data_IF_459348662413
#
_entry.id   IF_459348662413
#
_cell.length_a   1.000
_cell.length_b   1.000
_cell.length_c   1.000
_cell.angle_alpha   90.00
_cell.angle_beta   90.00
_cell.angle_gamma   90.00
#
_symmetry.space_group_name_H-M   'P 1'
#
loop_
_entity.id
_entity.type
_entity.pdbx_description
1 polymer ?
#
# COMPACT_ATOMS: atom_id res chain seq x y z
N UNK A 1 12.16 11.11 23.74
CA UNK A 1 12.06 10.99 22.41
C UNK A 1 11.56 10.01 23.11
N UNK A 2 9.94 10.14 21.92
CA UNK A 2 9.29 8.63 21.91
C UNK A 2 9.79 7.58 20.87
N UNK A 3 9.60 6.06 21.83
CA UNK A 3 9.76 4.78 20.18
C UNK A 3 8.68 4.08 20.42
N UNK A 4 7.93 3.98 19.28
CA UNK A 4 7.05 3.24 19.49
C UNK A 4 7.06 2.20 18.36
N UNK A 5 6.58 0.90 18.90
CA UNK A 5 6.45 -0.14 17.61
C UNK A 5 5.04 -0.36 17.13
N UNK A 6 5.20 -0.35 15.77
CA UNK A 6 4.20 -0.51 14.86
C UNK A 6 4.05 -2.05 14.34
N UNK A 7 3.41 -2.60 14.33
CA UNK A 7 2.69 -4.15 13.91
C UNK A 7 1.51 -3.87 12.88
N UNK A 8 2.08 -4.12 11.90
CA UNK A 8 1.00 -3.84 10.67
C UNK A 8 1.79 -4.95 9.66
N UNK A 9 1.42 -5.50 9.58
CA UNK A 9 2.33 -7.05 8.51
C UNK A 9 1.76 -7.18 7.07
N UNK A 10 0.41 -7.40 6.92
CA UNK A 10 0.27 -6.78 5.84
C UNK A 10 -1.20 -6.77 5.07
N UNK A 11 -2.24 -6.12 4.20
CA UNK A 11 -1.21 -6.66 2.60
C UNK A 11 -0.63 -5.33 2.48
N UNK A 12 0.03 -4.96 1.49
CA UNK A 12 0.73 -3.80 0.91
C UNK A 12 -0.55 -2.77 0.57
N UNK A 13 -1.47 -2.50 0.42
CA UNK A 13 -2.27 -1.53 0.11
C UNK A 13 -2.45 -1.38 2.63
N UNK A 14 -2.66 -2.03 3.09
CA UNK A 14 -2.57 -1.96 4.29
C UNK A 14 -1.74 -1.29 5.26
N UNK A 15 -0.49 -1.79 4.54
CA UNK A 15 0.86 -1.10 5.02
C UNK A 15 1.17 -0.01 4.76
N UNK A 16 0.68 0.77 3.50
CA UNK A 16 0.65 2.18 3.20
C UNK A 16 -0.42 2.82 3.42
N UNK A 17 -1.37 2.40 3.87
CA UNK A 17 -2.63 3.21 4.38
C UNK A 17 -2.15 3.60 5.92
N UNK A 18 -1.24 3.10 6.59
CA UNK A 18 -0.24 3.42 7.53
C UNK A 18 0.48 4.20 7.99
N UNK A 19 0.78 4.65 6.79
CA UNK A 19 1.94 6.24 6.74
C UNK A 19 1.32 7.22 6.86
N UNK A 20 -0.24 7.75 6.79
CA UNK A 20 -0.78 8.90 7.18
C UNK A 20 -0.63 9.15 8.61
N UNK A 21 -0.91 8.00 9.63
CA UNK A 21 -0.53 8.26 11.14
C UNK A 21 0.28 8.20 11.57
N UNK A 22 1.59 8.43 11.15
CA UNK A 22 3.39 8.35 11.62
C UNK A 22 3.59 9.73 10.94
N UNK A 23 2.81 10.53 9.88
CA UNK A 23 2.78 11.69 9.48
C UNK A 23 2.04 12.53 10.54
N UNK A 24 0.83 12.24 11.24
CA UNK A 24 -0.17 13.22 12.13
C UNK A 24 1.15 13.28 13.39
N UNK A 25 1.25 11.82 13.56
CA UNK A 25 2.14 11.74 14.76
C UNK A 25 3.33 12.39 14.76
N UNK A 26 4.18 12.74 13.86
CA UNK A 26 5.35 13.64 13.64
C UNK A 26 4.60 14.92 14.21
N UNK A 27 3.91 15.23 13.57
CA UNK A 27 3.56 16.71 13.18
C UNK A 27 3.24 17.21 14.97
N UNK A 28 2.69 16.21 15.62
CA UNK A 28 2.28 16.33 17.02
C UNK A 28 3.74 16.23 18.24
N UNK A 29 4.38 15.21 17.56
CA UNK A 29 5.89 15.00 18.52
C UNK A 29 7.01 14.58 17.79
N UNK A 30 7.76 15.96 17.34
CA UNK A 30 9.00 15.80 16.37
C UNK A 30 9.52 14.95 16.51
N UNK A 31 10.12 14.57 17.70
CA UNK A 31 11.25 13.80 18.15
C UNK A 31 10.54 11.97 18.34
N UNK A 32 9.55 11.91 17.86
CA UNK A 32 9.02 10.47 17.69
C UNK A 32 9.59 8.94 16.49
N UNK A 33 9.91 8.35 17.08
CA UNK A 33 10.37 7.70 16.07
C UNK A 33 9.48 6.01 16.21
N UNK A 34 9.78 5.31 15.33
CA UNK A 34 8.64 4.30 15.06
C UNK A 34 9.94 3.16 14.57
N UNK A 35 9.59 1.66 14.93
CA UNK A 35 9.93 0.45 14.56
C UNK A 35 8.96 0.05 14.17
N UNK A 36 9.26 -0.47 12.96
CA UNK A 36 7.96 -1.24 12.20
C UNK A 36 8.01 -2.74 12.23
N UNK A 37 6.96 -3.26 12.56
CA UNK A 37 7.13 -5.54 12.14
C UNK A 37 6.01 -5.19 10.73
N UNK A 38 6.87 -6.00 10.00
CA UNK A 38 5.87 -5.96 8.39
C UNK A 38 6.41 -7.01 8.10
N UNK A 39 5.45 -7.84 7.23
CA UNK A 39 5.58 -9.13 6.30
C UNK A 39 7.39 -9.04 5.20
N UNK A 40 8.03 -9.84 5.20
CA UNK A 40 9.47 -9.70 4.21
C UNK A 40 9.16 -9.10 3.24
N UNK A 41 7.84 -9.54 2.51
CA UNK A 41 7.63 -8.96 1.12
C UNK A 41 7.14 -6.96 1.16
N UNK A 42 6.89 -6.86 1.84
CA UNK A 42 6.49 -5.26 2.08
C UNK A 42 7.73 -4.64 2.59
N UNK A 43 8.77 -5.03 3.16
CA UNK A 43 9.92 -4.75 4.10
C UNK A 43 10.40 -3.06 3.26
N UNK A 44 10.15 -3.10 1.95
CA UNK A 44 10.56 -1.50 2.10
C UNK A 44 9.67 -0.73 2.21
N UNK A 45 8.83 -0.60 2.32
CA UNK A 45 7.01 0.48 2.30
C UNK A 45 7.69 1.06 3.70
N UNK A 46 7.82 0.74 4.83
CA UNK A 46 8.25 1.63 5.86
C UNK A 46 9.49 2.49 5.88
N UNK A 47 10.74 2.12 5.36
CA UNK A 47 11.93 2.45 5.64
C UNK A 47 11.62 3.64 4.29
N UNK A 48 10.47 4.17 3.56
CA UNK A 48 10.53 5.31 2.66
C UNK A 48 9.92 6.72 3.62
N UNK A 49 9.01 6.21 4.81
CA UNK A 49 8.79 7.11 5.38
C UNK A 49 9.87 7.88 6.80
N UNK A 50 10.34 9.11 6.75
CA UNK A 50 11.45 9.58 7.48
C UNK A 50 11.61 8.98 8.86
N UNK A 51 10.37 9.58 9.79
CA UNK A 51 10.26 9.17 11.15
C UNK A 51 10.40 7.75 11.34
N UNK A 52 10.67 6.46 10.34
CA UNK A 52 10.74 4.64 10.89
C UNK A 52 12.20 4.62 11.17
N UNK A 53 12.30 4.59 11.99
CA UNK A 53 13.93 4.51 12.68
C UNK A 53 14.99 2.87 12.28
N UNK A 54 13.35 1.89 12.03
CA UNK A 54 14.06 0.20 12.12
C UNK A 54 12.83 -0.40 11.27
N UNK A 55 13.01 -1.12 10.26
CA UNK A 55 12.07 -2.26 9.50
C UNK A 55 12.52 -3.60 10.11
N UNK A 56 11.36 -4.18 10.88
CA UNK A 56 11.86 -5.82 11.75
C UNK A 56 10.88 -6.14 10.63
N UNK A 57 11.53 -7.39 9.71
CA UNK A 57 10.77 -8.38 9.17
C UNK A 57 10.39 -9.09 9.21
N UNK A 58 9.30 -9.89 9.46
CA UNK A 58 8.57 -10.99 9.70
C UNK A 58 8.18 -11.95 8.27
N UNK A 59 8.18 -13.11 8.38
CA UNK A 59 7.58 -14.21 7.32
C UNK A 59 7.02 -15.44 8.10
N UNK A 60 5.82 -15.02 8.55
CA UNK A 60 4.62 -15.53 9.14
C UNK A 60 4.01 -16.43 7.87
N UNK A 61 3.96 -15.90 6.59
CA UNK A 61 2.99 -16.92 5.72
C UNK A 61 4.18 -18.33 5.16
N UNK A 62 5.90 -17.56 5.07
CA UNK A 62 6.85 -18.56 4.79
C UNK A 62 6.76 -19.61 6.10
N UNK A 63 6.92 -18.91 7.15
CA UNK A 63 7.34 -19.73 8.65
C UNK A 63 6.15 -21.01 8.55
N UNK A 64 4.62 -20.45 8.53
CA UNK A 64 3.76 -21.82 8.41
C UNK A 64 3.78 -22.91 7.77
N UNK A 65 4.59 -22.61 6.95
CA UNK A 65 4.47 -23.84 6.03
C UNK A 65 5.73 -25.35 6.33
N UNK A 66 6.68 -24.28 7.39
CA UNK A 66 7.85 -25.44 7.93
C UNK A 66 8.23 -25.17 9.08
N UNK A 67 7.22 -25.02 9.86
CA UNK A 67 7.36 -23.90 10.93
C UNK A 67 8.06 -24.65 12.31
N UNK A 68 8.46 -25.97 11.92
CA UNK A 68 9.35 -26.88 13.32
C UNK A 68 10.82 -26.88 12.46
N UNK A 69 10.97 -26.83 11.64
CA UNK A 69 12.46 -26.54 10.62
C UNK A 69 13.49 -25.90 11.30
N UNK A 70 14.81 -26.21 12.01
CA UNK A 70 15.86 -26.00 12.35
C UNK A 70 15.99 -24.01 12.21
N UNK A 71 16.16 -24.05 10.50
CA UNK A 71 16.12 -22.73 9.85
C UNK A 71 14.88 -21.89 10.12
N UNK A 72 14.28 -22.60 10.32
CA UNK A 72 13.03 -21.57 10.70
C UNK A 72 13.04 -21.05 12.01
N UNK A 73 13.01 -22.14 13.00
CA UNK A 73 13.43 -22.14 14.56
C UNK A 73 14.56 -21.08 15.10
N UNK A 74 15.07 -20.59 13.59
CA UNK A 74 16.65 -20.00 14.02
C UNK A 74 16.14 -18.57 13.79
N UNK A 75 15.13 -18.22 12.66
CA UNK A 75 14.74 -17.24 12.12
C UNK A 75 13.66 -16.57 13.04
N UNK A 76 12.67 -17.24 13.48
CA UNK A 76 11.79 -16.65 14.67
C UNK A 76 12.61 -16.48 15.82
N UNK A 77 13.98 -16.99 16.14
CA UNK A 77 14.12 -16.80 17.50
C UNK A 77 14.99 -15.15 16.97
N UNK A 78 15.86 -15.20 16.37
CA UNK A 78 16.70 -13.73 15.80
C UNK A 78 15.41 -12.51 15.64
N UNK A 79 13.68 -12.68 15.13
CA UNK A 79 12.86 -12.33 14.85
C UNK A 79 12.24 -11.70 16.56
N UNK A 80 12.38 -12.48 17.02
CA UNK A 80 11.80 -12.31 18.22
C UNK A 80 12.80 -11.50 19.52
N UNK A 81 14.17 -11.60 19.26
CA UNK A 81 15.21 -10.72 20.04
C UNK A 81 15.35 -9.30 19.18
N UNK A 82 15.32 -9.28 17.69
CA UNK A 82 15.13 -7.72 17.12
C UNK A 82 13.57 -7.11 17.84
N UNK A 83 12.47 -7.76 18.05
CA UNK A 83 11.38 -7.16 18.52
C UNK A 83 11.60 -6.84 19.88
N UNK A 84 12.71 -7.63 21.22
CA UNK A 84 12.82 -7.42 22.06
C UNK A 84 13.67 -6.53 22.17
N UNK A 85 14.68 -6.71 21.21
CA UNK A 85 16.06 -5.69 21.62
C UNK A 85 15.59 -3.66 22.15
N UNK A 86 14.20 -3.63 22.34
CA UNK A 86 13.90 -2.08 22.70
C UNK A 86 13.18 -2.28 23.75
N UNK A 87 12.66 -1.37 24.57
CA UNK A 87 11.57 -0.95 25.21
C UNK A 87 10.51 -0.21 24.72
N UNK A 88 9.48 -0.10 24.41
CA UNK A 88 8.68 1.24 23.64
C UNK A 88 7.65 1.61 24.54
N UNK A 89 7.65 3.02 24.47
CA UNK A 89 6.13 3.75 24.81
C UNK A 89 4.97 3.29 25.07
N UNK A 90 5.14 2.97 23.45
CA UNK A 90 4.21 2.53 23.00
C UNK A 90 3.88 1.09 21.72
N UNK A 91 3.12 0.05 21.70
CA UNK A 91 3.23 -0.97 21.13
C UNK A 91 1.72 -0.99 20.33
N UNK A 92 1.73 -0.38 18.93
CA UNK A 92 0.43 -0.24 18.29
C UNK A 92 -0.11 -1.34 17.60
N UNK A 93 -0.61 -2.36 17.78
CA UNK A 93 -1.37 -3.54 16.60
C UNK A 93 -2.48 -2.67 15.67
N UNK A 94 -1.98 -2.20 14.71
CA UNK A 94 -2.80 -1.85 13.66
C UNK A 94 -3.49 -2.76 13.20
N UNK A 95 -2.62 -3.79 12.88
CA UNK A 95 -3.02 -5.47 12.23
C UNK A 95 -4.55 -6.23 12.65
N UNK A 96 -4.74 -6.05 13.70
CA UNK A 96 -5.71 -6.53 14.66
C UNK A 96 -6.31 -7.90 14.35
N UNK A 97 -5.96 -9.40 14.14
CA UNK A 97 -5.25 -10.66 13.72
C UNK A 97 -5.38 -10.90 14.80
N UNK A 98 -5.43 -12.68 15.44
CA UNK A 98 -5.21 -12.90 16.31
C UNK A 98 -3.58 -13.53 16.34
N UNK A 99 -3.04 -13.43 14.97
CA UNK A 99 -1.79 -14.10 14.71
C UNK A 99 -0.59 -12.88 14.52
N UNK A 100 -1.19 -11.57 14.42
CA UNK A 100 -0.41 -10.44 14.34
C UNK A 100 -0.09 -10.50 16.25
N UNK A 101 -1.41 -10.62 16.75
CA UNK A 101 -1.38 -10.50 18.73
C UNK A 101 -0.92 -10.94 19.17
N UNK A 102 -0.75 -12.25 18.72
CA UNK A 102 0.36 -13.79 19.30
C UNK A 102 1.48 -13.63 19.26
N UNK A 103 1.55 -13.85 17.61
CA UNK A 103 3.35 -13.81 17.27
C UNK A 103 4.03 -12.17 17.29
N UNK A 104 3.93 -11.38 17.66
CA UNK A 104 4.29 -10.09 16.98
C UNK A 104 3.63 -9.37 18.41
N UNK A 105 3.00 -8.55 18.68
CA UNK A 105 2.15 -7.67 19.77
C UNK A 105 3.06 -8.38 21.12
N UNK A 106 2.55 -9.46 21.68
CA UNK A 106 2.88 -10.12 22.81
C UNK A 106 4.44 -10.23 23.08
N UNK A 107 5.28 -10.04 22.22
CA UNK A 107 6.41 -9.99 22.30
C UNK A 107 7.09 -9.21 22.91
N UNK A 108 6.46 -7.95 22.33
CA UNK A 108 6.98 -6.54 22.65
C UNK A 108 7.31 -6.19 23.92
N UNK A 109 8.07 -5.16 24.38
CA UNK A 109 8.06 -4.99 25.53
C UNK A 109 7.49 -3.52 25.57
N UNK A 110 6.81 -2.91 26.47
CA UNK A 110 5.72 -1.91 26.25
C UNK A 110 4.49 -2.37 26.64
N UNK A 111 3.64 -0.87 26.71
CA UNK A 111 2.15 -0.84 26.67
C UNK A 111 1.61 -1.42 25.38
N UNK A 112 0.90 -2.20 25.15
CA UNK A 112 -0.04 -2.87 24.09
C UNK A 112 -0.94 -1.65 23.68
N UNK A 113 -1.49 -1.47 22.64
CA UNK A 113 -2.68 -0.62 21.89
C UNK A 113 -3.41 -1.25 21.10
N UNK A 114 -4.72 -1.58 20.63
CA UNK A 114 -5.58 -2.07 19.89
C UNK A 114 -6.41 -1.41 19.40
N UNK A 115 -7.35 -2.24 18.57
CA UNK A 115 -8.59 -1.79 18.58
C UNK A 115 -9.54 -2.50 19.56
N UNK A 116 -10.81 -2.31 19.85
CA UNK A 116 -11.48 -3.09 20.79
C UNK A 116 -12.43 -4.27 20.41
N UNK A 117 -13.19 -5.11 20.77
CA UNK A 117 -13.44 -6.07 20.44
C UNK A 117 -14.73 -5.76 19.07
N UNK A 118 -15.32 -4.74 19.11
CA UNK A 118 -16.79 -4.11 18.05
C UNK A 118 -15.69 -3.38 17.33
N UNK A 119 -14.61 -2.99 17.16
CA UNK A 119 -13.72 -2.53 15.98
C UNK A 119 -13.19 -3.20 15.20
N UNK A 120 -12.39 -4.08 15.98
CA UNK A 120 -11.36 -5.11 15.59
C UNK A 120 -12.05 -6.03 14.36
N UNK A 121 -10.87 -6.66 13.64
CA UNK A 121 -11.57 -7.47 12.69
C UNK A 121 -11.77 -8.97 13.50
N UNK A 122 -11.05 -9.37 14.19
CA UNK A 122 -10.64 -10.63 15.46
C UNK A 122 -11.03 -10.27 16.62
N UNK A 123 -12.28 -10.59 16.95
CA UNK A 123 -12.13 -10.00 18.28
C UNK A 123 -11.38 -10.42 19.47
N UNK A 124 -11.13 -11.64 19.79
CA UNK A 124 -10.51 -12.54 20.46
C UNK A 124 -8.45 -12.07 20.16
N UNK A 125 -8.66 -11.11 19.32
CA UNK A 125 -6.99 -10.42 19.32
C UNK A 125 -7.14 -9.66 20.37
N UNK A 126 -8.56 -8.94 20.36
CA UNK A 126 -8.21 -7.72 21.54
C UNK A 126 -8.08 -8.00 23.01
N UNK A 127 -7.92 -9.49 23.64
CA UNK A 127 -7.49 -10.03 24.40
C UNK A 127 -6.15 -9.58 24.74
N UNK A 128 -5.01 -9.11 23.91
CA UNK A 128 -3.45 -9.24 24.09
C UNK A 128 -3.17 -7.70 23.84
N UNK A 129 -4.34 -6.49 24.18
CA UNK A 129 -4.29 -5.17 24.62
C UNK A 129 -4.17 -4.92 25.87
N UNK A 130 -3.63 -4.40 26.22
CA UNK A 130 -3.41 -3.38 27.57
C UNK A 130 -4.75 -2.52 27.46
N UNK A 131 -4.64 -1.75 26.48
CA UNK A 131 -5.31 -0.74 26.05
C UNK A 131 -6.24 -0.83 24.66
N UNK A 132 -7.53 -0.41 24.73
CA UNK A 132 -8.29 -0.87 23.37
C UNK A 132 -9.29 0.40 23.31
N UNK A 133 -8.84 0.65 22.06
CA UNK A 133 -9.76 2.14 21.57
C UNK A 133 -10.94 1.69 20.48
N UNK A 134 -12.40 2.43 20.77
CA UNK A 134 -13.25 2.51 20.71
C UNK A 134 -13.09 3.37 19.09
N UNK A 135 -12.99 2.56 17.42
CA UNK A 135 -12.85 3.22 16.59
C UNK A 135 -13.43 2.55 15.09
N UNK A 136 -14.59 3.71 14.34
CA UNK A 136 -15.64 2.88 13.60
C UNK A 136 -15.58 2.42 12.66
N UNK A 137 -15.81 1.01 12.11
CA UNK A 137 -15.91 0.76 10.75
C UNK A 137 -16.27 1.21 9.75
N UNK A 138 -17.31 2.00 9.63
CA UNK A 138 -17.74 3.07 8.69
C UNK A 138 -16.88 3.71 7.89
N UNK A 139 -15.76 4.17 9.14
CA UNK A 139 -14.70 5.46 8.06
C UNK A 139 -13.89 4.99 6.72
N UNK A 140 -12.95 5.31 5.97
CA UNK A 140 -11.45 4.62 5.09
C UNK A 140 -10.91 3.88 6.18
N UNK A 141 -10.29 2.87 5.31
CA UNK A 141 -8.97 2.33 6.14
C UNK A 141 -8.00 3.37 6.99
N UNK A 142 -7.64 4.65 6.06
CA UNK A 142 -6.46 5.26 6.77
C UNK A 142 -6.79 5.95 7.36
N UNK A 143 -8.63 6.62 7.72
CA UNK A 143 -8.75 7.49 8.71
C UNK A 143 -9.06 6.35 10.19
N UNK A 144 -9.37 5.20 9.67
CA UNK A 144 -9.53 4.07 11.27
C UNK A 144 -8.08 4.24 11.52
N UNK A 145 -6.78 4.14 10.76
CA UNK A 145 -5.72 4.09 11.14
C UNK A 145 -5.20 5.30 12.08
N UNK A 146 -5.28 6.11 11.47
CA UNK A 146 -4.77 7.54 12.16
C UNK A 146 -5.57 7.68 13.49
N UNK A 147 -6.89 7.59 13.50
CA UNK A 147 -7.48 7.48 14.79
C UNK A 147 -7.18 6.58 15.87
N UNK A 148 -6.87 5.06 15.27
CA UNK A 148 -5.93 3.99 16.32
C UNK A 148 -5.15 5.10 17.25
N UNK A 149 -4.03 5.40 16.46
CA UNK A 149 -2.95 6.44 16.47
C UNK A 149 -2.82 7.21 17.63
N UNK A 150 -3.58 8.14 17.19
CA UNK A 150 -4.34 9.16 17.42
C UNK A 150 -4.68 9.25 19.54
N UNK A 151 -5.63 7.91 19.54
CA UNK A 151 -5.79 7.30 20.31
C UNK A 151 -4.82 6.86 21.47
N UNK A 152 -3.92 6.16 20.97
CA UNK A 152 -2.88 5.50 21.47
C UNK A 152 -1.66 6.06 22.15
N UNK A 153 -1.45 7.27 21.17
CA UNK A 153 -0.58 8.45 21.86
C UNK A 153 -0.83 9.55 22.54
N UNK A 154 -2.23 9.65 22.53
CA UNK A 154 -3.01 10.86 23.41
C UNK A 154 -2.65 12.11 22.53
N UNK A 155 -3.29 12.38 21.05
CA UNK A 155 -3.50 13.17 20.59
C UNK A 155 -5.00 13.26 19.95
N UNK A 156 -4.99 14.90 19.19
CA UNK A 156 -6.19 14.67 18.52
C UNK A 156 -5.77 14.70 17.15
N UNK A 157 -6.53 14.00 16.63
CA UNK A 157 -6.40 13.55 14.98
C UNK A 157 -6.52 14.63 13.91
N UNK A 158 -6.25 15.23 13.43
CA UNK A 158 -5.95 15.86 12.38
C UNK A 158 -7.73 15.58 11.75
N UNK A 159 -8.00 16.81 11.34
CA UNK A 159 -9.46 16.81 10.72
C UNK A 159 -9.29 17.05 9.06
N UNK A 160 -7.74 17.52 8.36
CA UNK A 160 -7.38 17.65 7.10
C UNK A 160 -7.08 15.94 6.69
N UNK A 161 -7.11 15.92 5.44
CA UNK A 161 -6.77 15.00 5.32
C UNK A 161 -4.62 14.19 5.46
N UNK A 162 -4.92 12.79 5.66
CA UNK A 162 -3.92 12.22 6.05
C UNK A 162 -2.72 12.03 4.86
N UNK A 163 -1.40 12.10 4.87
CA UNK A 163 -0.02 12.24 4.59
C UNK A 163 0.50 11.05 4.37
N UNK A 164 0.93 10.61 3.45
CA UNK A 164 1.61 9.60 3.11
C UNK A 164 3.34 10.13 3.06
N UNK A 165 3.60 10.67 3.21
CA UNK A 165 4.63 11.76 3.23
C UNK A 165 5.98 10.73 2.50
N UNK A 166 6.13 9.92 1.73
CA UNK A 166 6.52 9.27 0.90
C UNK A 166 7.18 9.65 -0.77
N UNK A 167 6.59 10.44 -1.22
CA UNK A 167 6.73 11.15 -2.13
C UNK A 167 7.91 11.35 -2.71
N UNK A 168 8.34 12.67 -1.71
CA UNK A 168 9.69 13.43 -1.51
C UNK A 168 10.75 12.35 -1.33
N UNK A 169 10.78 11.02 -1.23
CA UNK A 169 11.84 9.69 -0.58
C UNK A 169 12.19 9.55 -2.66
N UNK A 170 11.00 9.38 -3.19
CA UNK A 170 11.43 8.67 -4.99
C UNK A 170 11.95 10.56 -5.83
N UNK A 171 11.36 11.69 -5.36
CA UNK A 171 11.65 12.42 -6.08
C UNK A 171 13.03 12.93 -6.07
N UNK A 172 13.67 13.26 -5.05
CA UNK A 172 15.16 13.06 -4.44
C UNK A 172 16.42 12.03 -4.68
N UNK A 173 16.17 10.72 -4.78
CA UNK A 173 16.71 9.89 -4.86
C UNK A 173 16.25 9.44 -7.10
N UNK A 174 15.66 10.25 -7.72
CA UNK A 174 15.39 9.66 -9.00
C UNK A 174 16.97 10.51 -9.54
N UNK A 175 17.85 9.62 -10.13
CA UNK A 175 19.59 9.93 -10.54
C UNK A 175 19.18 9.11 -11.98
N UNK A 176 17.97 8.90 -12.23
CA UNK A 176 17.54 8.16 -13.93
C UNK A 176 17.56 9.47 -14.89
N UNK A 177 17.89 9.52 -16.03
CA UNK A 177 18.36 11.03 -16.85
C UNK A 177 16.75 11.04 -17.17
N UNK A 178 16.19 12.17 -17.07
CA UNK A 178 15.44 12.87 -17.63
C UNK A 178 14.43 12.22 -18.76
N UNK A 179 13.63 11.36 -19.20
CA UNK A 179 13.13 10.94 -20.22
C UNK A 179 11.95 12.26 -20.78
N UNK A 180 13.18 12.38 -21.76
CA UNK A 180 12.05 13.65 -22.89
C UNK A 180 10.83 12.79 -22.98
N UNK A 181 10.26 11.81 -22.71
CA UNK A 181 8.83 11.35 -23.34
C UNK A 181 8.10 11.76 -22.02
N UNK A 182 7.01 11.81 -21.94
CA UNK A 182 6.35 11.65 -21.08
C UNK A 182 5.14 10.20 -20.84
N UNK A 183 5.29 9.43 -19.68
CA UNK A 183 4.29 8.26 -19.84
C UNK A 183 3.13 8.34 -18.99
N UNK A 184 2.55 7.02 -19.13
CA UNK A 184 1.53 6.42 -18.16
C UNK A 184 1.97 5.03 -17.56
N UNK A 185 1.85 4.99 -16.66
CA UNK A 185 2.05 3.65 -15.73
C UNK A 185 0.29 2.90 -15.94
N UNK A 186 0.60 1.57 -16.47
CA UNK A 186 -0.50 1.16 -16.53
C UNK A 186 -1.00 -0.26 -15.79
N UNK A 187 -1.44 -0.33 -14.64
CA UNK A 187 -1.56 -1.63 -13.88
C UNK A 187 -2.10 -2.41 -13.66
N UNK A 188 -1.66 -3.68 -15.04
CA UNK A 188 -2.86 -4.37 -15.55
C UNK A 188 -3.20 -5.63 -14.87
N UNK A 189 -2.51 -5.74 -13.62
CA UNK A 189 -2.29 -7.28 -12.80
C UNK A 189 -3.04 -6.92 -11.70
N UNK A 190 -3.48 -8.28 -10.93
CA UNK A 190 -3.91 -8.15 -9.33
C UNK A 190 -4.01 -9.58 -9.29
N UNK A 191 -4.35 -10.31 -8.00
CA UNK A 191 -4.46 -11.65 -7.85
C UNK A 191 -5.51 -12.31 -7.98
N UNK A 192 -6.81 -11.70 -8.26
CA UNK A 192 -8.10 -12.10 -8.45
C UNK A 192 -8.93 -12.00 -9.86
N UNK A 193 -9.02 -12.74 -10.10
CA UNK A 193 -9.69 -12.90 -11.44
C UNK A 193 -11.03 -11.85 -12.08
N UNK A 194 -11.68 -11.72 -10.88
CA UNK A 194 -13.36 -10.94 -11.21
C UNK A 194 -12.85 -9.32 -10.97
N UNK A 195 -11.08 -9.36 -10.96
CA UNK A 195 -10.61 -7.59 -10.52
C UNK A 195 -10.10 -7.20 -11.78
N UNK A 196 -9.90 -8.40 -12.96
CA UNK A 196 -9.02 -7.89 -14.02
C UNK A 196 -9.92 -7.33 -15.17
N UNK A 197 -9.10 -6.15 -15.89
CA UNK A 197 -9.96 -5.74 -16.83
C UNK A 197 -9.42 -6.14 -17.74
N UNK A 198 -10.45 -6.64 -19.27
CA UNK A 198 -10.10 -7.38 -20.45
C UNK A 198 -9.39 -6.81 -21.55
N UNK A 199 -8.05 -7.96 -21.70
CA UNK A 199 -7.01 -7.53 -22.09
C UNK A 199 -7.44 -6.73 -23.83
N UNK A 200 -8.66 -6.83 -24.28
CA UNK A 200 -9.01 -6.39 -25.12
C UNK A 200 -9.31 -4.75 -25.09
N UNK A 201 -10.06 -4.55 -23.89
CA UNK A 201 -10.04 -3.40 -23.33
C UNK A 201 -8.66 -2.28 -23.24
N UNK A 202 -8.12 -3.36 -22.32
CA UNK A 202 -6.63 -2.36 -22.30
C UNK A 202 -6.13 -1.84 -23.79
N UNK A 203 -6.24 -2.69 -24.81
CA UNK A 203 -5.24 -2.92 -25.99
C UNK A 203 -6.15 -1.66 -26.69
N UNK A 204 -7.72 -1.50 -26.80
CA UNK A 204 -8.66 -0.59 -27.65
C UNK A 204 -7.99 1.05 -26.60
N UNK A 205 -7.77 1.00 -25.40
CA UNK A 205 -7.19 2.13 -24.55
C UNK A 205 -5.64 2.50 -25.18
N UNK A 206 -5.07 1.16 -25.50
CA UNK A 206 -3.23 1.72 -25.80
C UNK A 206 -3.64 2.43 -27.58
N UNK A 207 -4.87 1.38 -28.07
CA UNK A 207 -4.60 2.28 -29.49
C UNK A 207 -5.10 3.88 -29.78
N UNK A 208 -6.44 4.13 -29.01
CA UNK A 208 -6.11 5.68 -28.68
C UNK A 208 -5.31 6.44 -28.13
N UNK A 209 -4.33 5.64 -27.22
CA UNK A 209 -3.54 6.74 -26.80
C UNK A 209 -2.10 6.85 -27.52
N UNK A 210 -1.83 5.99 -28.77
CA UNK A 210 -1.03 6.35 -29.86
C UNK A 210 -0.20 7.84 -30.01
N UNK A 211 -1.50 8.41 -30.44
CA UNK A 211 -1.79 9.36 -31.11
C UNK A 211 -1.38 10.77 -29.94
N UNK A 212 -1.41 10.38 -28.57
CA UNK A 212 -1.17 11.47 -27.87
C UNK A 212 0.31 11.93 -27.51
N UNK A 213 1.57 11.04 -28.01
CA UNK A 213 2.80 11.43 -27.77
C UNK A 213 2.97 10.75 -26.98
N UNK A 214 2.48 9.90 -25.95
CA UNK A 214 2.58 9.11 -24.47
C UNK A 214 3.32 8.20 -24.77
N UNK A 215 4.04 7.65 -23.81
CA UNK A 215 4.83 6.05 -23.28
C UNK A 215 3.69 5.16 -22.91
N UNK A 216 3.61 3.77 -22.32
CA UNK A 216 3.18 3.23 -21.18
C UNK A 216 3.99 2.33 -20.94
N UNK A 217 3.57 2.57 -19.66
CA UNK A 217 4.94 1.40 -19.07
C UNK A 217 4.15 0.25 -17.96
N UNK A 218 4.53 -0.68 -18.18
CA UNK A 218 3.71 -2.31 -17.75
C UNK A 218 4.39 -2.80 -16.86
N UNK A 219 4.73 -2.45 -15.87
CA UNK A 219 4.79 -3.50 -14.56
C UNK A 219 4.91 -4.59 -14.42
N UNK A 220 5.37 -5.51 -14.28
CA UNK A 220 5.06 -7.41 -13.35
C UNK A 220 5.56 -7.75 -12.42
N UNK A 221 5.09 -8.41 -11.20
CA UNK A 221 5.72 -9.38 -10.33
C UNK A 221 5.81 -11.04 -10.82
N UNK A 222 4.94 -11.38 -11.08
CA UNK A 222 5.07 -12.62 -11.59
C UNK A 222 5.11 -13.50 -13.27
N UNK A 223 5.63 -13.85 -13.28
CA UNK A 223 5.51 -14.71 -14.58
C UNK A 223 4.18 -14.35 -15.37
N UNK A 224 3.18 -14.77 -15.12
CA UNK A 224 2.05 -15.11 -15.87
C UNK A 224 1.53 -13.06 -16.25
N UNK A 225 1.94 -12.53 -15.31
CA UNK A 225 1.71 -11.22 -15.05
C UNK A 225 2.34 -10.79 -16.64
N UNK A 226 3.82 -11.45 -16.41
CA UNK A 226 4.71 -10.79 -17.98
C UNK A 226 4.26 -11.02 -18.71
N UNK A 227 3.53 -12.05 -18.75
CA UNK A 227 3.22 -13.04 -20.22
C UNK A 227 1.72 -11.97 -20.56
N UNK A 228 1.40 -11.70 -19.57
CA UNK A 228 0.36 -10.57 -19.47
C UNK A 228 0.41 -9.15 -20.37
N UNK A 229 1.68 -8.97 -19.85
CA UNK A 229 2.39 -7.78 -20.23
C UNK A 229 2.56 -7.57 -21.53
N UNK A 230 3.17 -8.99 -21.96
CA UNK A 230 3.62 -9.33 -23.56
C UNK A 230 2.63 -8.76 -24.81
N UNK A 231 1.67 -9.79 -24.43
CA UNK A 231 0.50 -10.07 -25.23
C UNK A 231 -0.31 -8.31 -25.29
N UNK A 232 -0.59 -7.54 -23.87
CA UNK A 232 -1.10 -6.19 -24.35
C UNK A 232 -0.46 -5.59 -25.06
N UNK A 233 1.04 -5.67 -24.57
CA UNK A 233 1.75 -4.64 -25.36
C UNK A 233 2.53 -5.02 -27.31
N UNK A 234 1.97 -6.45 -27.10
CA UNK A 234 2.01 -6.94 -28.99
C UNK A 234 1.60 -5.99 -30.07
N UNK A 235 2.16 -5.37 -30.90
CA UNK A 235 1.98 -4.46 -32.17
C UNK A 235 2.27 -3.20 -31.79
N UNK A 236 2.10 -2.78 -30.54
CA UNK A 236 2.49 -1.47 -29.75
C UNK A 236 3.91 -0.91 -29.78
N UNK A 237 4.37 0.31 -30.59
CA UNK A 237 5.72 0.72 -30.03
C UNK A 237 5.54 1.94 -29.29
N UNK A 238 4.87 2.19 -28.47
CA UNK A 238 5.02 2.97 -27.43
C UNK A 238 4.09 2.20 -26.11
N UNK A 239 4.04 0.86 -26.40
CA UNK A 239 3.89 0.38 -24.90
C UNK A 239 5.09 -0.49 -24.94
N UNK A 240 5.98 -0.24 -23.51
CA UNK A 240 6.83 -0.91 -22.98
C UNK A 240 6.31 -1.86 -22.00
N UNK A 241 6.41 -3.38 -21.82
CA UNK A 241 7.29 -3.93 -20.90
C UNK A 241 8.24 -4.18 -20.21
N UNK A 242 8.01 -3.88 -18.70
CA UNK A 242 9.35 -3.04 -17.51
C UNK A 242 10.53 -4.41 -17.68
N UNK A 243 11.37 -4.56 -17.43
CA UNK A 243 12.02 -5.52 -17.05
C UNK A 243 11.43 -6.12 -15.28
N UNK A 244 11.65 -6.89 -14.75
CA UNK A 244 11.38 -7.26 -13.50
C UNK A 244 12.05 -6.27 -12.49
N UNK A 245 11.25 -5.10 -11.85
CA UNK A 245 11.98 -4.57 -10.83
C UNK A 245 11.70 -4.83 -9.34
N UNK A 246 12.29 -4.24 -8.45
CA UNK A 246 12.20 -3.99 -6.83
C UNK A 246 10.75 -3.25 -6.58
N UNK A 247 10.29 -3.38 -5.71
CA UNK A 247 9.06 -2.65 -5.06
C UNK A 247 9.36 -0.97 -5.11
N UNK A 248 10.53 -0.93 -4.82
CA UNK A 248 11.20 0.62 -4.97
C UNK A 248 11.43 0.68 -6.42
N UNK A 249 11.71 -0.15 -7.33
CA UNK A 249 12.26 0.52 -8.39
C UNK A 249 10.51 0.86 -8.94
N UNK A 250 9.60 -0.38 -8.77
CA UNK A 250 8.24 0.49 -9.32
C UNK A 250 7.78 1.75 -8.27
N UNK A 251 8.10 1.84 -7.63
CA UNK A 251 7.81 2.79 -6.94
C UNK A 251 8.09 4.26 -7.91
N UNK A 252 9.14 3.88 -7.95
CA UNK A 252 10.74 5.20 -8.89
C UNK A 252 9.47 5.05 -10.33
N UNK A 253 9.27 4.16 -11.18
CA UNK A 253 8.48 4.14 -12.21
C UNK A 253 6.92 5.21 -12.35
N UNK A 254 6.73 4.67 -11.32
CA UNK A 254 5.16 5.30 -10.78
C UNK A 254 5.45 7.04 -10.71
N UNK A 255 6.72 7.04 -9.65
CA UNK A 255 6.46 8.75 -9.18
C UNK A 255 6.75 9.82 -10.45
N UNK A 256 7.99 9.06 -11.65
CA UNK A 256 8.25 9.61 -12.43
C UNK A 256 7.07 9.58 -13.56
N UNK A 257 6.05 9.21 -13.45
CA UNK A 257 4.75 9.02 -14.48
C UNK A 257 4.13 10.17 -14.39
N UNK A 258 3.65 10.72 -15.92
CA UNK A 258 2.40 11.75 -15.81
C UNK A 258 1.03 11.57 -15.15
N UNK A 259 0.59 10.56 -14.94
CA UNK A 259 -0.56 9.45 -14.22
C UNK A 259 -0.38 8.04 -14.70
N UNK A 260 -1.38 7.12 -14.24
CA UNK A 260 -1.48 5.81 -13.57
C UNK A 260 -2.75 5.18 -13.85
N UNK A 261 -3.12 4.04 -14.92
CA UNK A 261 -4.33 3.55 -14.91
C UNK A 261 -4.07 2.50 -14.43
N UNK A 262 -4.90 1.76 -13.45
CA UNK A 262 -4.66 1.19 -12.36
C UNK A 262 -6.14 -0.57 -12.42
N UNK A 263 -6.25 -1.46 -12.35
CA UNK A 263 -7.51 -2.15 -11.64
C UNK A 263 -6.77 -2.09 -10.03
N UNK A 264 -7.96 -2.75 -9.38
CA UNK A 264 -8.13 -2.58 -7.90
C UNK A 264 -6.78 -3.55 -7.60
N UNK A 265 -5.74 -3.23 -7.28
CA UNK A 265 -4.32 -3.52 -6.60
C UNK A 265 -3.61 -3.00 -5.79
N UNK A 266 -2.61 -3.37 -4.72
CA UNK A 266 -1.95 -2.72 -3.96
C UNK A 266 -0.86 -1.78 -4.46
N UNK A 267 -0.52 -2.24 -5.69
CA UNK A 267 0.19 -0.70 -6.33
C UNK A 267 -1.27 0.11 -7.02
N UNK A 268 -1.99 0.35 -6.80
CA UNK A 268 -3.16 1.42 -6.74
C UNK A 268 -2.68 2.18 -5.32
N UNK A 269 -2.74 1.91 -4.00
CA UNK A 269 -2.82 2.47 -3.27
C UNK A 269 -1.15 2.95 -3.42
N UNK A 270 0.01 2.49 -3.62
CA UNK A 270 1.16 3.28 -3.63
C UNK A 270 1.02 4.29 -4.73
N UNK A 271 0.34 4.18 -5.96
CA UNK A 271 0.04 5.69 -6.52
C UNK A 271 -0.50 6.12 -5.86
N UNK A 272 -1.71 6.48 -4.69
CA UNK A 272 -2.08 7.13 -4.03
C UNK A 272 -0.55 7.81 -3.45
N UNK A 273 -0.09 6.73 -2.27
CA UNK A 273 1.25 7.26 -1.43
C UNK A 273 1.89 8.59 -1.77
N UNK A 274 2.50 7.89 -3.74
CA UNK A 274 3.26 8.60 -4.04
C UNK A 274 2.88 9.96 -4.63
N UNK A 275 1.82 10.69 -4.54
CA UNK A 275 0.74 11.77 -5.01
C UNK A 275 0.28 12.16 -6.35
N UNK A 276 0.32 10.47 -6.86
CA UNK A 276 0.19 10.80 -8.18
C UNK A 276 -0.81 10.22 -9.00
N UNK A 277 -1.74 10.95 -10.20
CA UNK A 277 -3.16 11.03 -10.48
C UNK A 277 -2.75 9.54 -10.89
N UNK A 278 -4.53 9.11 -10.53
CA UNK A 278 -4.67 7.42 -10.62
C UNK A 278 -6.17 7.19 -11.16
N UNK A 279 -6.48 6.74 -12.05
CA UNK A 279 -8.22 6.34 -12.43
C UNK A 279 -7.60 5.01 -11.96
N UNK A 280 -8.47 4.22 -11.06
CA UNK A 280 -8.70 3.18 -10.71
C UNK A 280 -10.08 2.34 -10.92
N UNK A 281 -9.97 1.31 -11.60
CA UNK A 281 -10.99 0.52 -12.05
C UNK A 281 -11.34 -0.37 -11.00
N UNK A 282 -12.74 -0.26 -10.65
CA UNK A 282 -13.48 -1.25 -9.92
C UNK A 282 -14.53 -1.92 -10.17
N UNK A 283 -14.78 -2.90 -9.91
CA UNK A 283 -15.49 -3.90 -10.23
C UNK A 283 -15.90 -4.36 -8.87
N UNK A 284 -16.07 -5.15 -8.21
CA UNK A 284 -16.86 -5.93 -7.24
C UNK A 284 -16.71 -5.26 -5.67
N UNK A 285 -15.69 -4.61 -6.07
CA UNK A 285 -14.59 -3.56 -4.11
C UNK A 285 -15.87 -2.24 -4.19
N UNK A 286 -16.01 -2.31 -3.35
CA UNK A 286 -16.37 -0.64 -2.93
C UNK A 286 -15.54 0.11 -2.53
N UNK A 287 -14.84 1.22 -3.18
CA UNK A 287 -14.38 2.07 -3.00
C UNK A 287 -14.32 2.89 -2.34
N UNK A 288 -15.40 3.41 -1.52
CA UNK A 288 -15.45 4.10 -0.34
C UNK A 288 -14.31 3.77 1.27
N UNK A 289 -14.46 2.61 1.12
CA UNK A 289 -13.83 2.23 2.66
C UNK A 289 -12.35 1.77 2.40
N UNK A 290 -11.73 1.22 1.05
CA UNK A 290 -10.59 0.74 0.92
C UNK A 290 -10.13 1.33 -0.32
N UNK A 291 -10.41 2.15 -1.00
CA UNK A 291 -9.97 2.21 -2.15
C UNK A 291 -8.98 3.71 -2.44
N UNK A 292 -8.57 4.64 -3.66
CA UNK A 292 -7.47 5.33 -3.29
C UNK A 292 -7.67 6.66 -2.24
N UNK A 293 -6.89 6.96 -1.67
CA UNK A 293 -6.81 7.88 -0.62
C UNK A 293 -6.11 8.96 -1.09
N UNK A 294 -6.75 10.67 -0.89
CA UNK A 294 -5.51 11.75 -1.41
C UNK A 294 -6.15 12.29 -2.71
N UNK A 295 -5.55 13.26 -2.97
CA UNK A 295 -5.97 14.07 -3.82
C UNK A 295 -5.45 13.64 -5.46
N UNK A 296 -6.24 13.62 -6.44
CA UNK A 296 -5.81 13.30 -7.83
C UNK A 296 -6.49 11.36 -8.00
N UNK A 297 -6.49 10.71 -6.75
CA UNK A 297 -7.25 9.74 -6.95
C UNK A 297 -9.00 9.54 -7.28
N UNK A 298 -9.01 9.10 -8.67
CA UNK A 298 -10.03 8.83 -9.03
C UNK A 298 -10.81 7.32 -9.17
N UNK A 299 -11.98 7.26 -8.50
CA UNK A 299 -12.65 5.56 -9.23
C UNK A 299 -13.58 5.49 -10.15
N UNK A 300 -13.45 4.74 -11.10
CA UNK A 300 -13.95 4.65 -11.63
C UNK A 300 -15.06 3.34 -11.46
N UNK A 301 -16.14 3.25 -10.90
CA UNK A 301 -16.62 2.05 -10.35
C UNK A 301 -17.72 1.11 -12.03
N UNK A 302 -17.76 -0.54 -12.09
CA UNK A 302 -18.58 -0.65 -13.07
C UNK A 302 -19.39 -0.73 -12.39
N UNK A 303 -21.38 -0.10 -13.26
CA UNK A 303 -22.40 -0.41 -12.46
C UNK A 303 -22.78 -1.70 -12.42
N UNK A 304 -22.57 -3.03 -12.95
CA UNK A 304 -22.50 -4.21 -12.52
C UNK A 304 -22.04 -5.13 -11.72
N UNK A 305 -20.87 -4.44 -11.24
CA UNK A 305 -19.63 -5.24 -10.55
C UNK A 305 -18.98 -5.40 -11.85
N UNK A 306 -19.06 -5.95 -12.52
CA UNK A 306 -18.18 -6.29 -13.77
C UNK A 306 -17.62 -5.78 -14.54
N UNK A 307 -16.33 -5.42 -14.66
CA UNK A 307 -14.72 -4.81 -15.30
C UNK A 307 -15.18 -4.96 -16.73
N UNK A 308 -15.32 -5.82 -17.26
CA UNK A 308 -16.12 -5.78 -18.87
C UNK A 308 -17.09 -4.55 -19.09
N UNK A 309 -18.04 -4.17 -18.18
CA UNK A 309 -18.47 -3.36 -18.64
C UNK A 309 -18.16 -1.84 -18.67
N UNK A 310 -16.88 -1.80 -17.79
CA UNK A 310 -16.20 -0.14 -18.01
C UNK A 310 -15.27 -0.27 -19.90
N UNK A 311 -15.88 0.63 -20.77
CA UNK A 311 -14.91 0.73 -22.06
C UNK A 311 -13.87 1.38 -21.80
N UNK A 312 -12.78 1.63 -22.97
CA UNK A 312 -11.58 2.41 -23.31
C UNK A 312 -12.37 3.89 -23.29
N UNK A 313 -13.32 4.16 -23.61
CA UNK A 313 -14.11 5.29 -24.17
C UNK A 313 -14.15 6.16 -22.25
N UNK A 314 -14.87 5.11 -21.49
CA UNK A 314 -14.99 5.29 -20.48
C UNK A 314 -13.55 6.29 -18.92
N UNK A 315 -12.59 5.18 -19.97
CA UNK A 315 -11.32 5.73 -19.41
C UNK A 315 -10.89 6.82 -19.68
N UNK A 316 -11.11 7.30 -20.76
CA UNK A 316 -10.44 8.33 -21.92
C UNK A 316 -10.89 9.41 -21.28
N UNK A 317 -12.15 9.05 -21.05
CA UNK A 317 -13.31 10.65 -20.60
C UNK A 317 -12.82 11.03 -19.12
N UNK A 318 -12.87 9.73 -18.65
CA UNK A 318 -11.75 10.14 -16.78
C UNK A 318 -10.45 10.40 -16.96
N UNK A 319 -9.55 10.18 -17.75
CA UNK A 319 -8.77 11.07 -17.89
C UNK A 319 -8.74 12.59 -18.78
N UNK A 320 -9.79 12.73 -19.25
CA UNK A 320 -9.65 14.31 -19.73
C UNK A 320 -10.14 15.17 -18.56
N UNK A 321 -11.11 14.43 -17.42
CA UNK A 321 -11.03 15.14 -16.39
C UNK A 321 -10.52 15.42 -15.47
N UNK A 322 -9.71 14.25 -15.04
CA UNK A 322 -8.93 14.10 -13.80
C UNK A 322 -7.23 13.90 -14.05
N UNK A 323 -6.39 13.93 -15.07
CA UNK A 323 -5.52 14.08 -14.76
C UNK A 323 -4.77 15.40 -16.15
N UNK A 324 -3.53 15.56 -15.77
CA UNK A 324 -3.11 16.61 -15.97
C UNK A 324 -3.21 16.52 -17.52
N UNK A 325 -3.45 17.53 -18.79
CA UNK A 325 -3.16 17.51 -19.88
C UNK A 325 -1.51 17.90 -20.50
#
# INVERSE_FOLDING_TARGET
MRRVLIVKTSSMGDVLHTLPALTDAVQVFPDITFDWVVEEGFAQIPGWHSAVDRVIPVAIRRWRKNWFRRDIRNERRQFREAVQSQTYDAVIDAQGLIKSALLVTRLAHGRKHGYNRHSIREPLASFFYDEKHAVSKTQHAVERIRQLFALSLGYEKPQIPGDYAIAAHFLNNHTTPAETTPYLVCLHATTRDAKHWPEPHWRALFAQLSDRGLHIRLPWGAPHEQERAQRLAAGFTHVHVLPKLSLAGVAAEIAGAEGVISVDTGLSHLTAALDKPNITLYGPTDPGLIGGYGKGQFALTAKDGELSSVSADDVLAAMAEHMPR
#
